data_IF_396816919291
#
_entry.id   IF_396816919291
#
_cell.length_a   1.000
_cell.length_b   1.000
_cell.length_c   1.000
_cell.angle_alpha   90.00
_cell.angle_beta   90.00
_cell.angle_gamma   90.00
#
_symmetry.space_group_name_H-M   'P 1'
#
loop_
_entity.id
_entity.type
_entity.pdbx_description
1 polymer ?
#
# COMPACT_ATOMS: atom_id res chain seq x y z
N UNK A 1 -33.57 35.07 -57.21
CA UNK A 1 -33.02 34.29 -56.05
C UNK A 1 -33.02 32.71 -56.42
N UNK A 2 -31.69 32.25 -57.01
CA UNK A 2 -31.11 31.33 -56.22
C UNK A 2 -31.67 29.53 -56.16
N UNK A 3 -31.66 29.02 -57.46
CA UNK A 3 -30.47 27.63 -57.56
C UNK A 3 -30.86 26.64 -57.16
N UNK A 4 -31.80 25.96 -58.04
CA UNK A 4 -31.18 24.38 -58.16
C UNK A 4 -31.60 23.50 -57.26
N UNK A 5 -32.84 22.61 -57.43
CA UNK A 5 -32.62 21.07 -57.66
C UNK A 5 -33.31 20.47 -58.72
N UNK A 6 -32.51 19.39 -58.75
CA UNK A 6 -33.00 17.78 -59.42
C UNK A 6 -34.26 18.15 -60.69
N UNK A 7 -34.02 17.18 -61.36
CA UNK A 7 -34.58 15.48 -61.73
C UNK A 7 -33.58 14.92 -62.78
N UNK A 8 -34.43 13.64 -62.48
CA UNK A 8 -33.22 12.29 -62.86
C UNK A 8 -33.21 11.91 -64.25
N UNK A 9 -32.69 10.71 -64.65
CA UNK A 9 -32.77 9.53 -65.56
C UNK A 9 -31.86 8.20 -64.97
N UNK A 10 -32.70 7.46 -64.26
CA UNK A 10 -32.84 6.29 -65.42
C UNK A 10 -32.03 5.19 -66.25
N UNK A 11 -31.71 4.58 -65.55
CA UNK A 11 -31.70 3.01 -66.15
C UNK A 11 -30.91 2.37 -67.11
N UNK A 12 -30.15 1.21 -66.79
CA UNK A 12 -30.77 0.15 -67.72
C UNK A 12 -29.01 0.07 -68.41
N UNK A 13 -29.21 -1.75 -67.85
CA UNK A 13 -28.40 -3.13 -68.74
C UNK A 13 -26.84 -3.24 -68.79
N UNK A 14 -26.34 -4.52 -68.06
CA UNK A 14 -25.96 -5.64 -68.06
C UNK A 14 -25.15 -5.71 -69.25
N UNK A 15 -24.12 -6.41 -68.47
CA UNK A 15 -23.03 -7.62 -68.99
C UNK A 15 -22.35 -7.98 -67.77
N UNK A 16 -22.79 -9.38 -67.32
CA UNK A 16 -21.83 -10.19 -66.59
C UNK A 16 -20.20 -10.63 -67.73
N UNK A 17 -19.47 -10.29 -66.97
CA UNK A 17 -18.39 -11.25 -68.00
C UNK A 17 -17.37 -11.53 -66.41
N UNK A 18 -16.54 -12.81 -66.77
CA UNK A 18 -15.90 -13.52 -65.58
C UNK A 18 -14.73 -13.42 -65.15
N UNK A 19 -14.66 -13.15 -63.97
CA UNK A 19 -13.31 -12.87 -63.17
C UNK A 19 -12.47 -14.40 -62.72
N UNK A 20 -11.61 -14.41 -63.74
CA UNK A 20 -10.51 -14.91 -63.56
C UNK A 20 -9.47 -14.82 -62.60
N UNK A 21 -9.29 -15.66 -61.26
CA UNK A 21 -8.23 -14.99 -60.44
C UNK A 21 -6.82 -15.89 -60.89
N UNK A 22 -5.49 -14.45 -61.40
CA UNK A 22 -4.63 -14.67 -61.07
C UNK A 22 -4.07 -14.31 -59.84
N UNK A 23 -4.04 -14.84 -58.71
CA UNK A 23 -3.18 -14.71 -57.61
C UNK A 23 -1.79 -14.55 -57.72
N UNK A 24 -1.33 -13.77 -57.41
CA UNK A 24 0.49 -13.82 -57.28
C UNK A 24 0.48 -13.62 -55.81
N UNK A 25 1.34 -14.59 -55.49
CA UNK A 25 1.67 -14.72 -53.67
C UNK A 25 2.93 -14.36 -53.78
N UNK A 26 3.49 -12.98 -53.94
CA UNK A 26 4.95 -12.34 -53.44
C UNK A 26 5.69 -13.02 -52.35
N UNK A 27 6.24 -13.76 -52.06
CA UNK A 27 6.88 -14.13 -51.40
C UNK A 27 8.53 -13.48 -51.13
N UNK A 28 7.91 -13.21 -49.61
CA UNK A 28 8.50 -12.03 -48.67
C UNK A 28 9.82 -12.83 -48.10
N UNK A 29 10.85 -12.20 -49.20
CA UNK A 29 12.46 -12.48 -48.16
C UNK A 29 12.83 -11.85 -47.00
N UNK A 30 12.83 -12.51 -45.91
CA UNK A 30 13.58 -12.17 -45.03
C UNK A 30 15.13 -12.22 -44.66
N UNK A 31 16.17 -11.11 -45.46
CA UNK A 31 17.03 -11.33 -44.83
C UNK A 31 17.39 -10.60 -43.90
N UNK A 32 17.75 -11.36 -42.82
CA UNK A 32 17.97 -10.60 -41.25
C UNK A 32 19.19 -10.32 -41.07
N UNK A 33 19.28 -9.05 -41.20
CA UNK A 33 20.74 -8.43 -40.72
C UNK A 33 21.04 -9.04 -39.64
N UNK A 34 22.63 -9.05 -39.75
CA UNK A 34 23.31 -9.44 -38.52
C UNK A 34 23.14 -8.80 -37.29
N UNK A 35 23.28 -10.02 -36.21
CA UNK A 35 22.13 -9.77 -35.08
C UNK A 35 22.67 -8.48 -34.20
N UNK A 36 22.45 -7.78 -34.19
CA UNK A 36 22.88 -6.53 -33.06
C UNK A 36 23.56 -6.90 -31.47
N UNK A 37 24.62 -7.11 -31.79
CA UNK A 37 25.79 -7.50 -30.44
C UNK A 37 25.42 -6.43 -29.09
N UNK A 38 24.75 -6.54 -28.40
CA UNK A 38 24.66 -5.19 -27.40
C UNK A 38 25.49 -5.90 -26.01
N UNK A 39 26.71 -5.16 -26.21
CA UNK A 39 27.59 -5.30 -25.31
C UNK A 39 27.33 -4.21 -23.87
N UNK A 40 26.06 -4.67 -23.05
CA UNK A 40 25.97 -3.79 -22.19
C UNK A 40 27.02 -3.44 -21.07
N UNK A 41 27.78 -2.71 -21.09
CA UNK A 41 28.51 -2.58 -19.80
C UNK A 41 27.13 -1.86 -18.96
N UNK A 42 26.85 -2.88 -17.63
CA UNK A 42 25.95 -1.86 -16.65
C UNK A 42 27.16 -1.44 -15.86
N UNK A 43 27.46 -0.06 -15.27
CA UNK A 43 27.93 0.22 -14.56
C UNK A 43 26.41 0.84 -13.30
N UNK A 44 27.04 -0.12 -12.26
CA UNK A 44 25.76 0.08 -11.42
C UNK A 44 26.44 0.50 -10.19
N UNK A 45 26.58 2.01 -10.70
CA UNK A 45 27.20 2.77 -9.46
C UNK A 45 25.85 2.92 -8.49
N UNK A 46 26.28 1.65 -6.79
CA UNK A 46 25.48 2.18 -6.26
C UNK A 46 26.11 3.44 -5.14
N UNK A 47 25.22 4.17 -5.72
CA UNK A 47 25.85 5.73 -4.86
C UNK A 47 24.47 5.50 -3.75
N UNK A 48 25.38 4.54 -2.78
CA UNK A 48 25.07 5.01 -1.38
C UNK A 48 24.81 6.88 -0.92
N UNK A 49 23.17 7.10 -1.29
CA UNK A 49 23.07 8.11 -0.90
C UNK A 49 22.97 7.83 0.31
N UNK A 50 24.11 8.28 1.17
CA UNK A 50 23.91 8.22 2.62
C UNK A 50 23.23 9.76 3.00
N UNK A 51 22.26 9.37 3.06
CA UNK A 51 20.95 10.31 3.67
C UNK A 51 21.61 10.03 4.98
N UNK A 52 22.24 10.65 5.71
CA UNK A 52 22.08 10.63 6.89
C UNK A 52 20.52 10.58 7.56
N UNK A 53 19.93 9.20 7.00
CA UNK A 53 18.64 9.35 7.79
C UNK A 53 18.91 8.11 8.92
N UNK A 54 19.68 8.95 10.13
CA UNK A 54 19.33 8.09 11.51
C UNK A 54 18.60 7.86 12.05
N UNK A 55 18.16 6.82 11.68
CA UNK A 55 16.66 6.70 12.74
C UNK A 55 16.55 7.48 13.68
N UNK A 56 15.68 7.97 13.72
CA UNK A 56 15.42 8.83 15.74
C UNK A 56 15.37 8.03 17.00
N UNK A 57 15.17 6.29 16.23
CA UNK A 57 14.51 5.42 17.40
C UNK A 57 16.20 4.32 17.54
N UNK A 58 16.41 3.73 18.48
CA UNK A 58 17.46 3.02 18.72
C UNK A 58 17.18 1.71 17.76
N UNK A 59 17.83 1.08 17.55
CA UNK A 59 17.53 -0.30 16.21
C UNK A 59 16.69 -1.75 16.61
N UNK A 60 16.98 -1.53 17.92
CA UNK A 60 16.53 -2.58 18.93
C UNK A 60 14.90 -2.74 18.97
N UNK A 61 14.67 -1.27 19.04
CA UNK A 61 13.20 -0.61 19.40
C UNK A 61 12.46 -1.32 18.13
N UNK A 62 12.85 -0.95 16.97
CA UNK A 62 12.40 -1.38 16.00
C UNK A 62 12.27 -2.74 15.66
N UNK A 63 13.41 -3.79 16.41
CA UNK A 63 13.46 -4.92 15.57
C UNK A 63 12.09 -5.45 16.70
N UNK A 64 12.47 -5.15 18.32
CA UNK A 64 11.09 -5.32 19.07
C UNK A 64 9.87 -5.45 18.90
N UNK A 65 9.74 -4.47 18.23
CA UNK A 65 8.31 -4.01 18.12
C UNK A 65 7.89 -5.01 16.22
N UNK A 66 8.61 -5.41 15.35
CA UNK A 66 8.69 -6.05 14.12
C UNK A 66 8.62 -7.87 14.55
N UNK A 67 9.49 -7.95 15.83
CA UNK A 67 8.52 -9.22 16.33
C UNK A 67 7.83 -9.72 17.22
N UNK A 68 7.46 -8.64 17.86
CA UNK A 68 5.96 -9.11 18.52
C UNK A 68 4.86 -8.40 17.22
N UNK A 69 4.69 -7.92 16.31
CA UNK A 69 3.54 -7.27 15.22
C UNK A 69 2.84 -8.40 15.27
N UNK A 70 3.22 -10.28 15.23
CA UNK A 70 2.07 -11.40 14.79
C UNK A 70 1.24 -11.38 16.14
N UNK A 71 2.06 -11.36 17.45
CA UNK A 71 1.05 -11.65 18.72
C UNK A 71 0.01 -10.21 18.95
N UNK A 72 0.30 -9.07 18.36
CA UNK A 72 -0.41 -7.76 18.49
C UNK A 72 -1.02 -8.15 17.52
N UNK A 73 -1.38 -8.04 16.72
CA UNK A 73 -1.89 -8.43 15.41
C UNK A 73 -2.89 -9.84 16.06
N UNK A 74 -2.98 -11.11 16.08
CA UNK A 74 -3.44 -12.11 16.95
C UNK A 74 -4.61 -11.42 17.61
N UNK A 75 -3.91 -10.62 19.21
CA UNK A 75 -4.81 -10.27 20.23
C UNK A 75 -5.62 -8.96 19.63
N UNK A 76 -5.48 -8.69 18.91
CA UNK A 76 -6.53 -7.10 17.86
C UNK A 76 -7.02 -7.66 17.15
N UNK A 77 -7.02 -9.11 17.21
CA UNK A 77 -7.87 -10.04 15.64
C UNK A 77 -8.94 -10.68 16.83
N UNK A 78 -8.27 -11.17 17.71
CA UNK A 78 -9.15 -11.33 18.94
C UNK A 78 -9.74 -10.46 19.47
N UNK A 79 -9.93 -9.50 19.69
CA UNK A 79 -10.88 -8.76 20.26
C UNK A 79 -10.42 -8.37 21.93
N UNK A 80 -9.36 -9.15 21.79
CA UNK A 80 -8.57 -8.30 23.66
C UNK A 80 -8.10 -7.63 23.78
N UNK A 81 -7.18 -6.74 23.04
CA UNK A 81 -6.80 -5.64 22.71
C UNK A 81 -7.38 -4.67 21.54
N UNK A 82 -6.90 -3.70 21.75
CA UNK A 82 -7.32 -2.46 20.97
C UNK A 82 -6.11 -1.12 20.49
N UNK A 83 -6.72 -0.35 19.72
CA UNK A 83 -5.94 0.65 19.49
C UNK A 83 -6.38 2.10 20.41
N UNK A 84 -5.62 2.72 21.77
CA UNK A 84 -6.54 3.70 22.44
C UNK A 84 -6.36 5.13 21.66
N UNK A 85 -6.88 6.16 21.95
CA UNK A 85 -7.11 7.31 21.69
C UNK A 85 -5.86 8.50 21.94
N UNK A 86 -4.86 7.34 22.65
CA UNK A 86 -3.75 8.61 22.89
C UNK A 86 -2.32 7.36 22.21
N UNK A 87 -2.90 6.68 21.01
CA UNK A 87 -1.80 6.05 19.92
C UNK A 87 -1.21 4.86 20.97
N UNK A 88 -1.79 4.51 21.91
CA UNK A 88 -0.84 2.97 22.42
C UNK A 88 -1.95 2.04 22.31
N UNK A 89 -1.55 0.70 23.22
CA UNK A 89 -2.12 -0.56 23.06
C UNK A 89 -3.03 -0.48 23.92
N UNK A 90 -4.58 -1.05 24.63
CA UNK A 90 -5.08 -1.15 25.59
C UNK A 90 -5.97 -2.52 25.85
N UNK A 91 -6.28 -3.10 26.56
CA UNK A 91 -6.79 -4.64 27.13
C UNK A 91 -8.16 -4.12 26.64
N UNK A 92 -9.28 -4.66 25.53
CA UNK A 92 -10.50 -3.87 26.17
C UNK A 92 -11.57 -5.33 26.23
N UNK A 93 -11.59 -6.48 25.67
CA UNK A 93 -11.67 -7.65 26.30
C UNK A 93 -11.02 -9.12 27.02
N UNK A 94 -10.58 -8.27 27.99
CA UNK A 94 -9.81 -9.49 28.82
C UNK A 94 -10.66 -10.81 28.62
N UNK A 95 -9.62 -11.44 28.25
CA UNK A 95 -10.10 -13.10 28.54
C UNK A 95 -10.11 -13.88 29.93
N UNK A 96 -10.93 -14.84 29.85
CA UNK A 96 -11.40 -15.22 30.89
C UNK A 96 -10.18 -16.21 31.79
N UNK A 97 -9.47 -16.54 30.47
CA UNK A 97 -8.19 -17.74 31.06
C UNK A 97 -7.18 -16.51 31.96
N UNK A 98 -6.47 -17.23 32.78
CA UNK A 98 -5.56 -16.04 33.61
C UNK A 98 -4.53 -16.39 32.65
N UNK A 99 -3.58 -17.40 32.07
CA UNK A 99 -2.35 -16.84 31.70
C UNK A 99 -2.48 -16.45 30.41
N UNK A 100 -3.83 -16.81 29.52
CA UNK A 100 -4.04 -15.90 28.17
C UNK A 100 -4.44 -14.27 28.72
N UNK A 101 -4.86 -13.81 29.70
CA UNK A 101 -4.81 -12.57 30.31
C UNK A 101 -3.50 -12.07 30.22
N UNK A 102 -2.75 -12.48 31.32
CA UNK A 102 -1.41 -12.42 31.68
C UNK A 102 -0.61 -12.08 30.35
N UNK A 103 -0.31 -13.01 29.55
CA UNK A 103 0.24 -12.53 28.27
C UNK A 103 -0.01 -11.55 27.48
N UNK A 104 -1.52 -11.17 27.33
CA UNK A 104 -1.73 -9.96 26.54
C UNK A 104 -1.42 -8.83 27.28
N UNK A 105 -1.61 -8.96 28.58
CA UNK A 105 -1.59 -7.48 29.24
C UNK A 105 0.43 -7.55 29.56
N UNK A 106 1.22 -8.57 29.28
CA UNK A 106 2.29 -8.45 28.73
C UNK A 106 3.25 -7.94 27.82
N UNK A 107 2.06 -8.19 26.75
CA UNK A 107 2.51 -7.89 25.05
C UNK A 107 2.24 -6.38 24.89
N UNK A 108 0.92 -5.42 25.90
CA UNK A 108 0.54 -4.82 25.73
C UNK A 108 1.92 -3.85 26.41
N UNK A 109 2.22 -4.30 27.55
CA UNK A 109 2.94 -3.52 28.65
C UNK A 109 4.42 -3.06 27.61
N UNK A 110 4.55 -4.03 26.94
CA UNK A 110 6.15 -4.37 26.45
C UNK A 110 6.10 -3.52 24.90
N UNK A 111 4.84 -3.65 24.39
CA UNK A 111 5.14 -2.81 23.05
C UNK A 111 4.69 -0.61 23.47
N UNK A 112 4.08 -0.78 24.68
CA UNK A 112 3.88 0.44 24.78
C UNK A 112 5.05 1.10 25.46
N UNK A 113 5.62 -0.20 26.18
CA UNK A 113 7.64 0.70 26.60
C UNK A 113 8.20 1.34 25.46
N UNK A 114 7.84 0.66 23.89
CA UNK A 114 8.76 0.81 22.74
C UNK A 114 7.71 1.80 22.16
N UNK A 115 6.88 2.28 21.88
CA UNK A 115 5.82 2.97 21.51
C UNK A 115 6.70 4.22 22.45
N UNK A 116 6.64 4.37 23.41
CA UNK A 116 6.83 5.45 24.53
C UNK A 116 8.55 5.95 24.17
N UNK A 117 9.36 5.07 23.98
CA UNK A 117 10.41 5.70 23.55
C UNK A 117 10.60 6.31 21.92
N UNK A 118 9.58 5.37 21.05
CA UNK A 118 9.82 6.04 19.82
C UNK A 118 8.84 7.19 19.65
N UNK A 119 8.29 7.67 20.82
CA UNK A 119 7.27 9.06 20.62
C UNK A 119 8.52 10.16 21.08
N UNK A 120 8.75 9.57 22.40
CA UNK A 120 10.04 10.49 22.93
C UNK A 120 11.33 10.83 21.81
N UNK A 121 11.63 9.62 20.92
CA UNK A 121 12.71 10.38 19.78
C UNK A 121 11.57 11.18 18.77
N UNK A 122 10.65 11.07 18.80
CA UNK A 122 9.97 11.62 17.42
C UNK A 122 9.99 13.32 18.17
N UNK A 123 9.35 13.65 19.11
CA UNK A 123 9.17 14.97 19.55
C UNK A 123 10.40 15.75 20.04
N UNK A 124 11.96 15.00 19.84
CA UNK A 124 12.83 15.68 20.14
C UNK A 124 13.39 15.61 18.15
N UNK A 125 13.04 15.29 17.13
CA UNK A 125 13.33 15.09 16.31
C UNK A 125 12.55 15.95 15.00
N UNK A 126 10.92 16.41 15.93
CA UNK A 126 10.21 17.10 14.74
C UNK A 126 9.99 18.69 16.13
N UNK A 127 10.66 18.83 16.54
CA UNK A 127 10.50 19.69 17.62
C UNK A 127 8.93 19.92 17.90
N UNK A 128 8.14 18.57 18.29
CA UNK A 128 7.02 18.90 18.61
C UNK A 128 6.56 18.07 19.91
N UNK A 129 5.32 18.86 20.66
CA UNK A 129 4.94 18.23 22.20
C UNK A 129 4.66 17.05 22.18
N UNK A 130 4.61 16.09 22.84
CA UNK A 130 4.46 15.02 23.05
C UNK A 130 2.99 14.80 22.85
N UNK A 131 2.26 15.40 23.38
CA UNK A 131 0.96 15.10 23.01
C UNK A 131 0.53 15.19 21.43
N UNK A 132 1.33 16.20 20.83
CA UNK A 132 1.10 16.11 19.17
C UNK A 132 1.55 14.77 18.46
N UNK A 133 2.34 14.19 19.30
CA UNK A 133 3.01 13.17 18.49
C UNK A 133 1.88 11.94 18.92
N UNK A 134 1.77 12.25 20.12
CA UNK A 134 0.97 10.81 20.72
C UNK A 134 -0.44 10.71 19.66
N UNK A 135 -1.02 12.00 19.40
CA UNK A 135 -2.36 12.51 18.54
C UNK A 135 -2.07 12.01 17.07
N UNK A 136 -0.85 12.21 17.10
CA UNK A 136 -0.23 11.78 14.96
C UNK A 136 -0.59 9.94 14.91
N UNK A 137 0.49 9.62 16.18
CA UNK A 137 -0.01 7.99 16.19
C UNK A 137 -0.94 7.35 16.27
N UNK A 138 -1.98 7.57 16.88
CA UNK A 138 -3.23 7.61 17.80
C UNK A 138 -4.17 7.55 16.19
N UNK A 139 -4.15 8.74 15.37
CA UNK A 139 -4.49 8.45 13.94
C UNK A 139 -4.13 7.60 12.97
N UNK A 140 -3.03 7.47 12.88
CA UNK A 140 -1.97 6.50 12.05
C UNK A 140 -2.11 4.91 12.73
N UNK A 141 -2.44 4.58 13.76
CA UNK A 141 -2.92 3.44 14.14
C UNK A 141 -4.45 2.88 14.34
N UNK A 142 -4.85 3.99 14.77
CA UNK A 142 -6.39 3.46 14.36
C UNK A 142 -6.81 3.74 12.92
N UNK A 143 -6.40 4.48 12.12
CA UNK A 143 -6.32 4.38 10.26
C UNK A 143 -5.83 2.94 10.03
N UNK A 144 -4.91 2.23 10.36
CA UNK A 144 -3.89 1.28 10.38
C UNK A 144 -4.81 -0.06 10.95
N UNK A 145 -6.06 0.10 11.81
CA UNK A 145 -7.03 -0.81 12.15
C UNK A 145 -7.05 -1.19 10.99
N UNK A 146 -7.77 -2.49 11.26
CA UNK A 146 -8.53 -3.68 10.50
C UNK A 146 -9.77 -3.73 10.77
N UNK A 147 -10.58 -4.16 9.66
CA UNK A 147 -12.47 -4.39 10.07
C UNK A 147 -12.25 -5.51 11.09
N UNK A 148 -13.56 -5.23 12.14
CA UNK A 148 -13.73 -6.18 13.21
C UNK A 148 -12.61 -5.88 14.20
N UNK A 149 -11.49 -5.02 14.62
CA UNK A 149 -10.58 -4.71 15.09
C UNK A 149 -10.84 -3.20 16.37
N UNK A 150 -10.75 -3.54 17.54
CA UNK A 150 -11.35 -2.22 18.64
C UNK A 150 -10.18 -0.63 18.40
N UNK A 151 -10.75 -0.02 18.30
CA UNK A 151 -10.37 1.59 18.48
C UNK A 151 -10.96 2.49 19.44
N UNK A 152 -10.00 2.94 19.93
CA UNK A 152 -10.53 4.16 20.69
C UNK A 152 -10.80 5.38 20.38
N UNK A 153 -12.46 5.68 20.20
CA UNK A 153 -12.74 7.43 20.27
C UNK A 153 -12.16 8.29 21.03
N UNK A 154 -12.03 9.83 20.50
CA UNK A 154 -11.49 10.44 21.51
C UNK A 154 -12.62 11.16 22.78
N UNK A 155 -13.92 10.60 22.25
CA UNK A 155 -14.64 10.23 24.21
C UNK A 155 -14.27 9.22 24.89
N UNK A 156 -13.38 8.66 24.67
CA UNK A 156 -13.09 7.05 25.20
C UNK A 156 -13.72 5.94 24.79
N UNK A 157 -15.13 6.41 24.00
CA UNK A 157 -15.83 4.94 23.68
C UNK A 157 -15.29 3.88 22.62
N UNK A 158 -15.00 2.67 23.31
CA UNK A 158 -14.58 1.62 22.29
C UNK A 158 -15.39 1.62 20.90
N UNK A 159 -14.70 1.89 19.78
CA UNK A 159 -15.40 1.19 18.79
C UNK A 159 -14.88 0.18 17.71
N UNK A 160 -15.44 -0.92 17.66
CA UNK A 160 -15.37 -2.00 16.78
C UNK A 160 -15.40 -1.84 15.36
N UNK A 161 -14.53 -1.40 14.15
CA UNK A 161 -13.97 -0.69 13.10
C UNK A 161 -14.61 -2.10 12.19
#
# INVERSE_FOLDING_TARGET
>A
MESIHRFPRKGWFLLAVPITLLGCSPTVRVTTPEPVRIHVRMNVEVTEKQSAHVSPVAPEVAEHRRLRSGEIQGLKNAGVIGEDRDGFLAVVNPPADVAYKQFAEHVVQDENRDRLKLYMAQTKLQGKTFEEIQDEYARRWSRRAFPGEYVQQPDGAWVRK
#
